data_IF_040716048878
#
_entry.id   IF_040716048878
#
_cell.length_a   1.000
_cell.length_b   1.000
_cell.length_c   1.000
_cell.angle_alpha   90.00
_cell.angle_beta   90.00
_cell.angle_gamma   90.00
#
_symmetry.space_group_name_H-M   'P 1'
#
loop_
_entity.id
_entity.type
_entity.pdbx_description
1 polymer ?
#
# COMPACT_ATOMS: atom_id res chain seq x y z
N UNK A 1 -40.35 31.31 -2.55
CA UNK A 1 -39.25 31.47 -3.47
C UNK A 1 -37.81 30.47 -2.85
N UNK A 2 -37.36 29.67 -3.67
CA UNK A 2 -35.95 29.23 -3.57
C UNK A 2 -34.32 30.08 -3.76
N UNK A 3 -33.80 29.99 -2.84
CA UNK A 3 -32.61 29.32 -3.27
C UNK A 3 -31.20 29.51 -2.15
N UNK A 4 -31.03 28.42 -1.75
CA UNK A 4 -29.85 27.89 -0.79
C UNK A 4 -28.66 28.25 -1.95
N UNK A 5 -27.39 28.35 -1.38
CA UNK A 5 -26.00 28.58 -2.04
C UNK A 5 -25.26 27.61 -1.43
N UNK A 6 -24.55 26.68 -2.76
CA UNK A 6 -23.33 25.39 -2.13
C UNK A 6 -22.35 25.48 -1.20
N UNK A 7 -22.01 24.77 -0.64
CA UNK A 7 -20.78 24.36 0.34
C UNK A 7 -19.34 25.23 -0.51
N UNK A 8 -18.64 25.90 -0.24
CA UNK A 8 -17.38 25.80 -1.00
C UNK A 8 -16.13 23.90 -0.27
N UNK A 9 -16.25 23.22 -1.28
CA UNK A 9 -15.36 21.82 -0.94
C UNK A 9 -13.83 22.53 -0.85
N UNK A 10 -13.11 23.07 -0.18
CA UNK A 10 -11.50 23.00 0.02
C UNK A 10 -10.99 21.69 -0.27
N UNK A 11 -10.20 21.68 -1.51
CA UNK A 11 -9.06 21.28 -2.01
C UNK A 11 -8.46 20.92 -1.30
N UNK A 12 -8.09 19.95 -0.67
CA UNK A 12 -6.98 20.03 0.53
C UNK A 12 -5.55 19.27 -0.76
N UNK A 13 -4.99 19.99 -0.67
CA UNK A 13 -3.77 20.34 -1.31
C UNK A 13 -2.71 19.01 -1.51
N UNK A 14 -2.56 18.02 -1.81
CA UNK A 14 -1.79 16.74 -1.87
C UNK A 14 -0.22 17.44 -1.56
N UNK A 15 -0.19 16.44 0.10
CA UNK A 15 0.80 17.04 0.97
C UNK A 15 2.08 16.08 0.43
N UNK A 16 3.71 16.51 0.16
CA UNK A 16 4.69 16.37 -0.41
C UNK A 16 4.88 15.79 0.29
N UNK A 17 5.34 13.79 0.03
CA UNK A 17 6.10 12.82 0.61
C UNK A 17 7.14 13.11 1.74
N UNK A 18 8.11 14.23 1.01
CA UNK A 18 8.99 14.68 1.60
C UNK A 18 8.98 15.24 3.08
N UNK A 19 8.06 16.35 3.15
CA UNK A 19 7.65 17.44 4.13
C UNK A 19 6.50 16.20 5.78
N UNK A 20 6.40 15.09 4.55
CA UNK A 20 5.91 14.25 5.73
C UNK A 20 6.83 13.67 6.67
N UNK A 21 7.91 13.25 5.97
CA UNK A 21 9.04 12.31 6.82
C UNK A 21 9.50 13.03 7.37
N UNK A 22 9.80 14.45 6.77
CA UNK A 22 10.24 15.64 8.53
C UNK A 22 9.56 15.37 9.70
N UNK A 23 8.24 15.98 9.35
CA UNK A 23 6.95 16.05 10.50
C UNK A 23 7.35 14.54 11.37
N UNK A 24 7.18 13.40 10.81
CA UNK A 24 7.00 12.37 11.82
C UNK A 24 8.49 12.03 12.61
N UNK A 25 9.36 12.72 12.21
CA UNK A 25 10.56 12.77 13.03
C UNK A 25 10.53 13.88 14.03
N UNK A 26 10.04 14.96 13.61
CA UNK A 26 10.13 15.87 14.71
C UNK A 26 9.05 15.68 15.91
N UNK A 27 7.51 14.97 15.48
CA UNK A 27 6.83 14.96 16.47
C UNK A 27 6.04 13.39 16.19
N UNK A 28 5.91 12.97 17.66
CA UNK A 28 5.70 11.22 18.10
C UNK A 28 4.34 11.12 17.84
N UNK A 29 3.68 12.53 17.99
CA UNK A 29 2.12 12.06 17.57
C UNK A 29 1.67 11.30 16.25
N UNK A 30 2.76 11.29 15.66
CA UNK A 30 2.66 10.08 13.65
C UNK A 30 2.11 9.22 14.48
N UNK A 31 3.52 8.54 15.51
CA UNK A 31 3.23 6.72 15.36
C UNK A 31 2.53 6.15 16.40
N UNK A 32 1.82 6.68 16.81
CA UNK A 32 0.62 5.92 17.80
C UNK A 32 -1.16 5.94 16.92
N UNK A 33 -0.63 6.39 15.21
CA UNK A 33 -2.17 6.56 14.95
C UNK A 33 -1.89 5.38 13.93
N UNK A 34 -3.26 4.62 13.39
CA UNK A 34 -3.04 3.41 12.72
C UNK A 34 -2.60 3.49 11.32
N UNK A 35 -1.64 2.62 11.46
CA UNK A 35 -0.77 2.64 10.41
C UNK A 35 -1.44 1.84 8.57
N UNK A 36 -2.51 1.05 9.13
CA UNK A 36 -3.43 0.16 8.35
C UNK A 36 -5.12 0.18 8.71
N UNK A 37 -5.71 -0.52 7.90
CA UNK A 37 -6.83 -0.92 8.24
C UNK A 37 -6.62 -2.14 9.29
N UNK A 38 -6.48 -2.89 9.34
CA UNK A 38 -6.15 -3.70 10.75
C UNK A 38 -5.61 -2.81 11.91
N UNK A 39 -5.05 -2.02 12.30
CA UNK A 39 -4.86 -1.18 13.22
C UNK A 39 -6.26 -0.70 14.00
N UNK A 40 -6.96 0.04 12.48
CA UNK A 40 -8.44 0.43 12.98
C UNK A 40 -9.36 -0.72 13.22
N UNK A 41 -9.46 -2.06 12.85
CA UNK A 41 -10.22 -3.03 12.88
C UNK A 41 -10.01 -3.34 14.03
N UNK A 42 -9.28 -3.50 15.33
CA UNK A 42 -8.45 -3.35 16.39
C UNK A 42 -9.19 -2.88 17.03
N UNK A 43 -9.17 -1.01 17.42
CA UNK A 43 -9.62 -0.34 17.58
C UNK A 43 -10.90 0.17 17.80
N UNK A 44 -11.94 -0.75 16.95
CA UNK A 44 -13.26 -0.90 17.19
C UNK A 44 -13.74 -1.82 17.50
N UNK A 45 -15.44 -1.81 17.63
CA UNK A 45 -15.54 -3.41 17.84
C UNK A 45 -17.03 -3.60 16.30
N UNK A 46 -17.20 -3.08 15.86
CA UNK A 46 -18.18 -2.71 14.75
C UNK A 46 -17.96 -1.75 13.85
N UNK A 47 -16.71 -1.58 13.21
CA UNK A 47 -16.43 -0.65 11.73
C UNK A 47 -17.17 -1.36 10.75
N UNK A 48 -17.54 -0.53 9.69
CA UNK A 48 -18.01 -0.54 8.74
C UNK A 48 -17.17 -0.26 7.40
N UNK A 49 -17.65 -1.39 6.07
CA UNK A 49 -16.46 -0.79 5.42
C UNK A 49 -16.56 0.29 4.94
N UNK A 50 -16.05 1.42 5.03
CA UNK A 50 -15.64 2.91 4.47
C UNK A 50 -13.97 3.36 4.24
N UNK A 51 -14.15 4.52 3.97
CA UNK A 51 -12.52 5.42 4.12
C UNK A 51 -11.91 5.42 5.10
N UNK A 52 -11.24 4.86 5.51
CA UNK A 52 -10.24 5.68 6.58
C UNK A 52 -9.11 6.69 6.41
N UNK A 53 -8.30 7.21 7.38
CA UNK A 53 -7.52 7.99 6.85
C UNK A 53 -6.33 6.59 8.10
N UNK A 54 -5.18 6.45 7.26
CA UNK A 54 -4.41 5.35 7.79
C UNK A 54 -2.80 6.40 7.66
N UNK A 55 -1.66 6.08 8.26
CA UNK A 55 -0.83 6.40 8.63
C UNK A 55 0.60 5.57 8.69
N UNK A 56 0.79 5.31 6.83
CA UNK A 56 2.52 4.88 6.63
C UNK A 56 3.42 5.37 7.10
N UNK A 57 4.54 4.23 7.00
CA UNK A 57 5.63 4.75 7.28
C UNK A 57 5.93 6.45 6.49
N UNK A 58 6.41 7.32 7.40
CA UNK A 58 7.06 8.51 6.44
C UNK A 58 5.10 9.20 6.08
N UNK A 59 4.52 8.67 6.17
CA UNK A 59 3.21 9.70 5.58
C UNK A 59 2.57 10.64 6.74
N UNK A 60 2.15 11.68 5.86
CA UNK A 60 1.02 12.19 7.19
C UNK A 60 -0.54 12.09 7.34
N UNK A 61 -0.84 11.12 6.77
CA UNK A 61 -1.88 10.27 6.77
C UNK A 61 -2.07 10.13 5.33
N UNK A 62 -2.80 9.42 4.61
CA UNK A 62 -3.28 8.52 3.62
C UNK A 62 -4.88 7.91 3.48
N UNK A 63 -5.65 8.74 3.03
CA UNK A 63 -7.45 7.94 3.29
C UNK A 63 -7.38 6.80 1.90
N UNK A 64 -7.70 5.73 2.72
CA UNK A 64 -8.05 4.11 1.92
C UNK A 64 -9.12 3.99 2.06
N UNK A 65 -9.65 3.34 1.45
CA UNK A 65 -10.89 1.99 1.61
C UNK A 65 -10.47 0.83 2.50
N UNK A 66 -10.92 1.12 3.25
CA UNK A 66 -10.70 -0.29 4.44
C UNK A 66 -12.15 -1.38 4.65
N UNK A 67 -11.86 -2.23 3.66
CA UNK A 67 -13.05 -3.51 3.50
C UNK A 67 -12.64 -4.34 5.21
N UNK A 68 -13.49 -3.62 6.07
CA UNK A 68 -13.77 -4.02 7.05
C UNK A 68 -14.54 -5.46 6.86
N UNK A 69 -14.21 -6.94 8.09
CA UNK A 69 -14.70 -8.18 7.90
C UNK A 69 -15.08 -8.28 9.74
N UNK A 70 -15.94 -9.31 9.87
CA UNK A 70 -16.34 -9.92 11.25
C UNK A 70 -14.98 -10.15 11.51
N UNK A 71 -14.56 -9.88 12.92
CA UNK A 71 -13.36 -10.91 13.65
C UNK A 71 -12.30 -10.37 13.28
N UNK A 72 -12.13 -8.68 13.42
CA UNK A 72 -10.63 -8.28 13.39
C UNK A 72 -10.35 -8.01 12.12
N UNK A 73 -10.13 -8.76 10.76
CA UNK A 73 -10.23 -8.64 9.71
C UNK A 73 -9.94 -7.83 8.63
N UNK A 74 -9.52 -6.71 8.11
CA UNK A 74 -9.92 -6.17 7.39
C UNK A 74 -8.59 -6.17 6.42
N UNK A 75 -8.90 -5.14 5.06
CA UNK A 75 -7.81 -5.42 3.83
C UNK A 75 -7.65 -3.75 4.04
N UNK A 76 -6.61 -3.03 3.46
CA UNK A 76 -6.32 -2.09 2.77
C UNK A 76 -6.48 -1.80 1.52
N UNK A 77 -7.30 -1.25 0.57
CA UNK A 77 -7.32 -1.51 -1.05
C UNK A 77 -6.20 -0.68 -1.18
N UNK A 78 -4.89 -1.17 -2.18
CA UNK A 78 -3.73 -0.29 -2.80
C UNK A 78 -4.34 0.19 -3.97
N UNK A 79 -5.40 -0.59 -4.97
CA UNK A 79 -5.57 -0.37 -6.36
C UNK A 79 -7.03 -0.20 -6.13
N UNK A 80 -8.01 0.46 -6.93
CA UNK A 80 -9.48 0.61 -6.94
C UNK A 80 -9.70 1.00 -8.29
N UNK A 81 -10.93 0.23 -9.17
CA UNK A 81 -11.24 0.24 -10.58
C UNK A 81 -12.80 0.23 -10.19
N UNK A 82 -13.85 1.41 -10.88
CA UNK A 82 -15.10 0.73 -11.21
C UNK A 82 -15.27 1.18 -12.35
N UNK A 83 -15.63 2.45 -12.53
CA UNK A 83 -16.12 2.56 -13.51
C UNK A 83 -15.34 3.36 -15.23
N UNK A 84 -13.89 3.84 -14.71
CA UNK A 84 -13.27 4.43 -16.03
C UNK A 84 -13.27 5.67 -15.73
N UNK A 85 -13.51 6.42 -15.10
CA UNK A 85 -13.82 7.88 -14.93
C UNK A 85 -12.40 8.23 -14.84
N UNK A 86 -11.32 7.61 -14.09
CA UNK A 86 -10.10 8.39 -13.55
C UNK A 86 -9.14 7.64 -15.04
N UNK A 87 -8.37 8.81 -15.32
CA UNK A 87 -7.25 8.68 -16.29
C UNK A 87 -6.07 7.84 -15.15
N UNK A 88 -5.84 6.42 -16.01
CA UNK A 88 -5.15 5.83 -15.81
C UNK A 88 -3.94 5.94 -16.43
N UNK A 89 -3.83 6.66 -17.61
CA UNK A 89 -2.27 6.41 -19.03
C UNK A 89 -2.13 7.87 -17.61
N UNK A 90 -0.90 7.79 -16.72
CA UNK A 90 -0.21 8.21 -16.00
C UNK A 90 1.30 8.78 -16.35
N UNK A 91 1.63 9.47 -16.07
CA UNK A 91 3.29 9.22 -15.65
C UNK A 91 4.21 8.81 -14.68
N UNK A 92 5.68 8.54 -14.86
CA UNK A 92 6.04 7.80 -13.43
C UNK A 92 5.79 8.65 -12.42
N UNK A 93 6.05 9.34 -12.54
CA UNK A 93 6.12 10.22 -10.89
C UNK A 93 4.56 9.96 -10.34
N UNK A 94 3.14 10.16 -10.73
CA UNK A 94 2.02 9.71 -10.64
C UNK A 94 2.11 8.47 -10.10
N UNK A 95 2.41 7.60 -11.08
CA UNK A 95 2.52 5.72 -10.45
C UNK A 95 3.41 5.74 -9.84
N UNK A 96 4.49 6.17 -9.01
CA UNK A 96 5.08 6.29 -7.60
C UNK A 96 4.73 7.13 -6.58
N UNK A 97 4.16 8.11 -6.98
CA UNK A 97 3.29 8.78 -5.74
C UNK A 97 2.20 8.17 -5.22
N UNK A 98 1.38 7.87 -6.49
CA UNK A 98 -0.16 7.96 -5.87
C UNK A 98 -0.86 8.61 -7.07
N UNK A 99 -2.00 8.43 -7.55
CA UNK A 99 -3.25 9.22 -8.09
C UNK A 99 -4.58 8.63 -7.73
N UNK A 100 -5.34 9.55 -8.42
CA UNK A 100 -6.82 9.20 -8.05
C UNK A 100 -7.97 9.68 -7.12
N UNK A 101 -8.74 9.64 -6.51
CA UNK A 101 -9.80 9.52 -5.95
C UNK A 101 -10.53 8.56 -4.81
N UNK A 102 -10.08 8.40 -3.42
CA UNK A 102 -10.55 7.64 -2.55
C UNK A 102 -11.77 7.12 -2.80
N UNK A 103 -12.43 8.32 -3.21
CA UNK A 103 -14.25 7.84 -2.97
C UNK A 103 -14.39 7.34 -4.73
N UNK A 104 -13.75 7.45 -5.42
CA UNK A 104 -13.88 6.74 -6.84
C UNK A 104 -12.29 5.82 -7.35
N UNK A 105 -12.28 5.54 -8.31
CA UNK A 105 -10.95 4.68 -8.36
C UNK A 105 -9.69 5.24 -8.35
N UNK A 106 -8.61 5.05 -7.67
CA UNK A 106 -6.79 5.32 -7.11
C UNK A 106 -6.33 4.49 -7.06
N UNK A 107 -4.74 4.98 -6.71
CA UNK A 107 -3.60 4.23 -7.07
C UNK A 107 -3.15 4.60 -5.98
N UNK A 108 -2.36 3.87 -4.97
CA UNK A 108 -1.94 4.60 -3.49
C UNK A 108 -0.26 4.45 -3.40
N UNK A 109 0.49 4.16 -4.81
CA UNK A 109 2.15 3.81 -5.01
C UNK A 109 2.67 2.89 -5.20
N UNK A 110 3.61 2.75 -6.23
CA UNK A 110 4.48 1.51 -6.29
C UNK A 110 5.43 0.58 -5.66
N UNK A 111 5.11 -0.06 -4.90
CA UNK A 111 6.34 -1.29 -4.76
C UNK A 111 6.54 -2.20 -5.50
N UNK A 112 5.88 -2.50 -6.59
CA UNK A 112 6.15 -3.10 -7.45
C UNK A 112 7.24 -3.09 -8.35
N UNK A 113 7.42 -1.89 -8.78
CA UNK A 113 8.30 -0.99 -10.30
C UNK A 113 9.60 -1.73 -10.26
N UNK A 114 10.39 -2.25 -8.68
CA UNK A 114 11.58 -3.09 -8.48
C UNK A 114 11.69 -3.88 -8.91
N UNK A 115 10.35 -4.83 -9.49
CA UNK A 115 10.19 -6.73 -9.92
C UNK A 115 9.85 -6.51 -11.47
N UNK A 116 9.95 -4.87 -11.95
CA UNK A 116 9.64 -4.89 -13.54
C UNK A 116 10.68 -5.57 -14.41
N UNK A 117 10.28 -6.55 -15.00
CA UNK A 117 10.71 -7.04 -16.42
C UNK A 117 11.71 -8.10 -15.58
N UNK A 118 11.88 -8.69 -14.26
CA UNK A 118 12.74 -9.58 -13.65
C UNK A 118 11.92 -11.24 -13.92
N UNK A 119 12.51 -12.14 -14.09
CA UNK A 119 12.12 -13.31 -13.87
C UNK A 119 11.52 -14.17 -12.28
N UNK A 120 10.65 -14.58 -12.27
CA UNK A 120 10.09 -15.17 -11.02
C UNK A 120 11.22 -16.07 -10.74
N UNK A 121 11.78 -16.13 -9.14
CA UNK A 121 12.71 -17.03 -9.11
C UNK A 121 11.87 -17.78 -7.46
N UNK A 122 12.96 -18.84 -7.56
CA UNK A 122 12.70 -20.07 -6.17
C UNK A 122 13.73 -20.02 -5.95
N UNK A 123 13.90 -20.90 -4.62
CA UNK A 123 15.24 -21.36 -4.08
C UNK A 123 15.73 -22.01 -4.82
N UNK A 124 15.38 -22.87 -5.77
CA UNK A 124 15.94 -24.00 -7.12
C UNK A 124 16.63 -23.16 -8.35
N UNK A 125 15.64 -22.17 -8.12
CA UNK A 125 15.97 -21.18 -9.83
C UNK A 125 15.92 -20.23 -9.40
N UNK A 126 17.38 -19.40 -9.37
CA UNK A 126 17.71 -18.25 -8.98
C UNK A 126 18.84 -17.95 -10.04
N UNK A 127 17.86 -16.75 -11.02
CA UNK A 127 18.58 -16.75 -12.65
C UNK A 127 19.52 -14.82 -11.89
N UNK A 128 18.96 -14.39 -10.71
CA UNK A 128 19.72 -13.11 -10.49
C UNK A 128 20.83 -13.15 -9.97
N UNK A 129 21.95 -13.70 -10.45
CA UNK A 129 22.95 -13.61 -8.97
C UNK A 129 24.41 -12.50 -9.38
N UNK A 130 24.20 -11.67 -8.86
CA UNK A 130 24.93 -10.67 -8.73
C UNK A 130 25.64 -9.94 -7.39
N UNK A 131 26.79 -9.75 -7.16
CA UNK A 131 27.36 -10.00 -5.79
C UNK A 131 26.65 -9.26 -4.63
N UNK A 132 25.64 -8.00 -4.11
CA UNK A 132 24.97 -8.03 -3.57
C UNK A 132 23.19 -7.95 -4.06
N UNK A 133 23.01 -8.99 -4.72
CA UNK A 133 21.16 -9.32 -5.26
C UNK A 133 21.27 -10.23 -5.78
N UNK A 134 21.95 -11.81 -5.27
CA UNK A 134 21.95 -12.86 -5.18
C UNK A 134 21.15 -14.03 -3.82
N UNK A 135 20.47 -14.91 -4.09
CA UNK A 135 20.21 -16.09 -2.82
C UNK A 135 18.65 -15.38 -2.10
N UNK A 136 18.52 -13.89 -2.80
CA UNK A 136 17.02 -13.67 -2.56
C UNK A 136 15.74 -14.93 -2.31
N UNK A 137 15.40 -15.63 -2.99
CA UNK A 137 14.55 -16.86 -3.03
C UNK A 137 14.54 -17.50 -1.33
N UNK A 138 16.03 -17.90 -1.24
CA UNK A 138 16.30 -18.70 0.27
C UNK A 138 16.40 -17.63 1.53
N UNK A 139 17.04 -16.49 1.02
CA UNK A 139 17.24 -15.53 2.30
C UNK A 139 16.22 -15.05 2.73
N UNK A 140 14.80 -15.16 2.03
CA UNK A 140 13.56 -14.44 2.63
C UNK A 140 12.23 -15.45 1.93
N UNK A 141 12.90 -16.57 2.35
CA UNK A 141 11.79 -18.07 2.09
C UNK A 141 10.74 -17.83 1.28
N UNK A 142 10.69 -17.49 -0.62
CA UNK A 142 9.46 -17.65 -1.17
C UNK A 142 10.08 -17.47 -2.64
N UNK A 143 9.11 -17.75 -3.56
CA UNK A 143 9.30 -17.41 -4.60
C UNK A 143 8.81 -16.17 -5.16
N UNK A 144 9.27 -15.22 -5.98
CA UNK A 144 9.08 -13.93 -6.15
C UNK A 144 9.92 -13.34 -7.45
N UNK A 145 9.41 -12.28 -8.18
CA UNK A 145 9.86 -11.42 -9.25
C UNK A 145 10.97 -10.70 -8.64
N UNK A 146 12.08 -11.49 -8.17
CA UNK A 146 13.65 -10.53 -7.81
C UNK A 146 14.18 -9.65 -8.31
N UNK A 147 14.82 -8.82 -7.74
CA UNK A 147 15.97 -7.88 -8.03
C UNK A 147 15.94 -7.43 -7.29
N UNK A 148 17.48 -7.57 -6.89
CA UNK A 148 18.15 -7.50 -5.53
C UNK A 148 17.35 -7.19 -4.38
N UNK A 149 16.32 -8.54 -4.32
CA UNK A 149 15.87 -9.22 -3.30
C UNK A 149 14.28 -8.06 -3.72
N UNK A 150 14.31 -7.58 -2.67
CA UNK A 150 12.33 -6.69 -3.28
C UNK A 150 11.86 -5.34 -2.24
N UNK A 151 11.14 -4.91 -2.63
CA UNK A 151 10.53 -3.70 -2.40
C UNK A 151 9.06 -4.60 -2.21
N UNK A 152 8.36 -5.16 -2.76
CA UNK A 152 7.57 -6.00 -2.50
C UNK A 152 7.67 -7.42 -2.29
N UNK A 153 7.27 -8.14 -0.83
CA UNK A 153 7.23 -9.57 -1.24
C UNK A 153 6.28 -10.29 -0.77
N UNK A 154 5.28 -10.37 -1.47
CA UNK A 154 3.66 -11.52 -1.60
C UNK A 154 3.73 -12.64 -0.94
N UNK A 155 4.66 -13.32 -1.49
CA UNK A 155 5.08 -14.80 -1.09
C UNK A 155 5.83 -15.17 0.25
N UNK A 156 5.88 -14.40 0.89
CA UNK A 156 7.35 -14.51 2.33
C UNK A 156 6.12 -14.97 3.26
N UNK A 157 6.94 -15.71 4.35
CA UNK A 157 6.33 -16.34 5.41
C UNK A 157 5.81 -15.04 6.46
N UNK A 158 4.94 -15.83 6.67
CA UNK A 158 3.80 -14.85 7.68
C UNK A 158 4.71 -14.71 8.71
N UNK A 159 5.63 -13.83 9.52
CA UNK A 159 5.85 -14.19 10.83
C UNK A 159 5.56 -12.22 11.02
N UNK A 160 6.25 -12.23 12.44
CA UNK A 160 6.26 -10.83 13.42
C UNK A 160 7.15 -10.17 13.22
N UNK A 161 7.42 -8.81 12.87
CA UNK A 161 8.66 -8.04 13.00
C UNK A 161 8.54 -7.74 11.39
N UNK A 162 9.76 -7.91 11.08
CA UNK A 162 10.36 -7.91 9.02
C UNK A 162 11.24 -9.22 8.73
N UNK A 163 11.31 -9.24 7.18
CA UNK A 163 11.56 -10.12 6.80
C UNK A 163 10.81 -11.28 6.03
N UNK A 164 9.32 -10.94 6.49
CA UNK A 164 8.35 -11.78 6.23
C UNK A 164 7.72 -11.12 4.70
N UNK A 165 6.38 -11.49 5.11
CA UNK A 165 5.30 -11.01 3.62
C UNK A 165 5.68 -9.11 3.70
N UNK A 166 5.79 -8.72 2.62
CA UNK A 166 6.43 -7.17 2.97
C UNK A 166 5.61 -6.67 1.35
N UNK A 167 5.34 -5.24 1.54
CA UNK A 167 5.13 -3.70 0.34
C UNK A 167 5.74 -2.60 1.22
N UNK A 168 6.71 -2.34 1.08
CA UNK A 168 7.76 -1.27 1.04
C UNK A 168 7.90 -0.08 1.45
N UNK A 169 6.87 0.46 0.22
CA UNK A 169 6.40 1.97 -0.17
C UNK A 169 5.18 2.09 0.60
N UNK A 170 4.66 1.40 1.86
CA UNK A 170 3.45 1.33 2.60
C UNK A 170 4.12 1.00 4.18
N UNK A 171 4.00 -0.53 4.44
CA UNK A 171 4.96 -0.46 5.79
C UNK A 171 5.94 -1.03 6.33
N UNK A 172 6.91 -0.15 5.05
CA UNK A 172 8.27 -0.24 5.26
C UNK A 172 8.55 -2.12 5.64
N UNK A 173 9.75 -1.85 6.38
CA UNK A 173 10.17 -3.19 6.92
C UNK A 173 9.13 -4.59 7.95
N UNK A 174 8.00 -3.78 8.28
CA UNK A 174 7.28 -4.87 8.55
C UNK A 174 5.99 -5.43 7.94
N UNK A 175 6.24 -6.82 8.60
CA UNK A 175 5.28 -7.78 7.69
C UNK A 175 4.38 -7.88 7.68
N UNK A 176 3.55 -8.03 6.57
CA UNK A 176 1.98 -8.13 5.97
C UNK A 176 1.31 -9.29 7.16
N UNK A 177 0.35 -9.64 7.33
CA UNK A 177 -0.32 -10.77 7.87
C UNK A 177 -1.15 -11.35 6.93
N UNK A 178 -1.38 -10.79 5.67
CA UNK A 178 -2.21 -11.36 4.77
C UNK A 178 -2.19 -10.55 3.77
N UNK A 179 -1.88 -10.91 2.39
CA UNK A 179 -2.06 -10.57 1.19
C UNK A 179 -2.82 -10.97 0.36
N UNK A 180 -3.55 -10.42 -0.70
CA UNK A 180 -4.74 -11.07 -1.84
C UNK A 180 -4.25 -10.04 -3.40
N UNK A 181 -3.62 -10.89 -4.24
CA UNK A 181 -4.06 -10.45 -5.81
C UNK A 181 -5.14 -10.94 -6.03
N UNK A 182 -5.94 -10.08 -6.40
CA UNK A 182 -6.85 -10.61 -7.59
C UNK A 182 -7.61 -9.74 -9.14
N UNK A 183 -7.62 -10.58 -9.40
CA UNK A 183 -7.66 -10.32 -11.16
C UNK A 183 -8.76 -10.77 -11.87
N UNK A 184 -9.88 -10.34 -12.50
CA UNK A 184 -10.83 -10.86 -12.82
C UNK A 184 -11.00 -10.28 -14.44
N UNK A 185 -11.23 -11.30 -15.58
CA UNK A 185 -11.79 -10.88 -16.44
C UNK A 185 -12.52 -9.91 -17.02
N UNK A 186 -13.44 -9.36 -18.00
CA UNK A 186 -14.32 -8.55 -18.26
C UNK A 186 -15.29 -9.15 -18.17
N UNK A 187 -15.33 -10.46 -18.93
CA UNK A 187 -16.18 -11.33 -19.42
C UNK A 187 -15.85 -12.78 -18.49
#
# INVERSE_FOLDING_TARGET
>A
MMTGNLTSVTVIPARSRIECTVKCLENADCCEKPKDCTDISNQCNACTSSIYTIFPVGSCGLDVLCMMKTYRYSWTVLLRRINGLTNFYRNWKQYKEGFGSVFGEYWIGDSMFKHNGMNFATFDNDTYVGPMCGGCPVGFSGGYWYHCCFDSHLTGPIVEGGGGMAWLTWTGYKSLKTARMMIRPWN
#
